data_IF_153547082170
#
_entry.id   IF_153547082170
#
_cell.length_a   1.000
_cell.length_b   1.000
_cell.length_c   1.000
_cell.angle_alpha   90.00
_cell.angle_beta   90.00
_cell.angle_gamma   90.00
#
_symmetry.space_group_name_H-M   'P 1'
#
loop_
_entity.id
_entity.type
_entity.pdbx_description
1 polymer ?
#
# COMPACT_ATOMS: atom_id res chain seq x y z
N UNK A 1 4.12 -4.77 -13.96
CA UNK A 1 3.77 -3.83 -14.59
C UNK A 1 3.67 -3.16 -13.48
N UNK A 2 3.42 -1.80 -12.81
CA UNK A 2 3.05 -1.26 -11.55
C UNK A 2 2.65 0.03 -11.90
N UNK A 3 1.52 0.77 -11.31
CA UNK A 3 1.10 1.77 -11.25
C UNK A 3 1.15 2.35 -9.87
N UNK A 4 2.11 3.35 -9.73
CA UNK A 4 2.04 4.34 -8.54
C UNK A 4 1.38 5.87 -7.96
N UNK A 5 0.57 5.38 -7.27
CA UNK A 5 -0.17 6.79 -6.90
C UNK A 5 0.24 7.53 -5.53
N UNK A 6 0.90 8.58 -5.54
CA UNK A 6 1.35 9.20 -4.22
C UNK A 6 0.21 10.40 -3.83
N UNK A 7 -0.07 10.81 -2.38
CA UNK A 7 -0.35 11.90 -2.22
C UNK A 7 0.20 12.65 -1.13
N UNK A 8 1.13 13.90 -1.60
CA UNK A 8 1.79 14.68 -0.91
C UNK A 8 1.35 15.65 -0.28
N UNK A 9 0.22 15.86 0.02
CA UNK A 9 -0.85 16.54 0.65
C UNK A 9 -0.97 16.39 2.38
N UNK A 10 -0.85 17.09 3.26
CA UNK A 10 -1.08 16.68 4.55
C UNK A 10 -2.55 16.22 5.23
N UNK A 11 -3.48 16.08 4.01
CA UNK A 11 -5.03 15.42 4.33
C UNK A 11 -4.84 13.96 4.03
N UNK A 12 -5.56 12.88 4.68
CA UNK A 12 -5.41 11.85 4.21
C UNK A 12 -6.84 11.55 3.15
N UNK A 13 -6.34 10.35 2.08
CA UNK A 13 -7.08 10.45 1.45
C UNK A 13 -8.43 10.02 1.60
N UNK A 14 -9.98 9.96 1.10
CA UNK A 14 -11.33 9.81 1.41
C UNK A 14 -11.17 8.99 -0.19
N UNK A 15 -11.48 7.56 -0.11
CA UNK A 15 -12.10 7.23 -1.44
C UNK A 15 -13.80 6.28 -0.84
N UNK A 16 -14.88 6.68 -1.63
CA UNK A 16 -16.06 6.33 -1.51
C UNK A 16 -16.73 6.17 -2.73
N UNK A 17 -16.13 4.93 -3.34
CA UNK A 17 -16.54 4.93 -4.70
C UNK A 17 -15.75 3.67 -5.10
N UNK A 18 -15.62 3.95 -6.71
CA UNK A 18 -14.64 2.64 -7.52
C UNK A 18 -13.67 3.47 -7.90
N UNK A 19 -12.40 2.29 -7.17
CA UNK A 19 -11.35 2.28 -8.01
C UNK A 19 -11.09 1.34 -9.14
N UNK A 20 -10.55 1.84 -10.30
CA UNK A 20 -10.76 0.68 -11.39
C UNK A 20 -9.36 0.80 -12.37
N UNK A 21 -8.80 -0.44 -12.34
CA UNK A 21 -7.67 -0.01 -13.38
C UNK A 21 -8.42 -0.66 -15.07
N UNK A 22 -8.05 -0.01 -15.97
CA UNK A 22 -8.50 -0.51 -17.33
C UNK A 22 -7.28 -0.56 -18.47
N UNK A 23 -7.89 -1.52 -19.39
CA UNK A 23 -6.48 -1.94 -20.52
C UNK A 23 -5.39 -2.45 -19.81
N UNK A 24 -5.36 -2.83 -18.96
CA UNK A 24 -3.99 -3.70 -18.28
C UNK A 24 -4.51 -4.79 -16.82
N UNK A 25 -3.64 -5.50 -16.58
CA UNK A 25 -3.66 -6.21 -15.43
C UNK A 25 -2.59 -5.33 -14.51
N UNK A 26 -1.87 -4.22 -14.14
CA UNK A 26 -1.09 -3.52 -13.54
C UNK A 26 -1.34 -3.80 -11.95
N UNK A 27 -0.46 -3.83 -10.99
CA UNK A 27 -0.68 -4.48 -9.84
C UNK A 27 -0.53 -2.46 -9.74
N UNK A 28 -1.85 -1.95 -8.36
CA UNK A 28 -2.02 -0.42 -8.15
C UNK A 28 -1.27 -0.26 -6.61
N UNK A 29 -0.26 0.39 -6.42
CA UNK A 29 0.01 1.37 -5.22
C UNK A 29 -0.52 2.17 -5.18
N UNK A 30 -0.79 2.57 -4.00
CA UNK A 30 -1.50 4.07 -3.72
C UNK A 30 -0.67 4.29 -1.99
N UNK A 31 -0.02 5.40 -2.20
CA UNK A 31 0.81 6.12 -0.82
C UNK A 31 0.29 7.25 -0.39
N UNK A 32 -0.39 7.49 0.91
CA UNK A 32 -0.48 8.55 1.43
C UNK A 32 0.33 8.43 3.12
N UNK A 33 0.75 9.16 3.33
CA UNK A 33 1.54 9.46 4.66
C UNK A 33 0.54 9.75 5.85
N UNK A 34 -0.60 10.69 5.14
CA UNK A 34 -1.50 11.25 6.45
C UNK A 34 -2.30 10.38 6.43
N UNK A 35 -2.29 8.89 5.78
CA UNK A 35 -3.86 8.48 6.17
C UNK A 35 -4.80 7.97 4.85
N UNK A 36 -5.61 6.89 5.02
CA UNK A 36 -5.93 6.08 4.17
C UNK A 36 -7.83 5.70 4.48
N UNK A 37 -8.91 6.75 4.12
CA UNK A 37 -10.10 6.24 4.79
C UNK A 37 -10.94 5.09 3.23
N UNK A 38 -10.98 4.07 3.42
CA UNK A 38 -11.76 3.20 2.20
C UNK A 38 -13.27 3.28 2.92
N UNK A 39 -14.39 4.56 2.38
CA UNK A 39 -15.72 4.56 3.06
C UNK A 39 -16.57 3.04 2.46
N UNK A 40 -17.72 3.27 3.04
CA UNK A 40 -18.41 2.10 3.12
C UNK A 40 -18.98 1.67 1.15
N UNK A 41 -19.02 2.63 0.49
CA UNK A 41 -19.15 2.19 -0.75
C UNK A 41 -17.80 2.36 -1.44
N UNK A 42 -16.59 2.05 -0.91
CA UNK A 42 -15.08 1.67 -1.76
C UNK A 42 -15.71 0.47 -2.25
N UNK A 43 -15.30 0.24 -3.56
CA UNK A 43 -14.82 -1.02 -4.28
C UNK A 43 -13.65 -1.16 -5.19
N UNK A 44 -13.09 -1.78 -5.23
CA UNK A 44 -12.04 -1.92 -6.55
C UNK A 44 -12.63 -2.99 -7.68
N UNK A 45 -12.05 -2.49 -8.40
CA UNK A 45 -11.96 -3.11 -10.13
C UNK A 45 -11.21 -3.71 -10.38
N UNK A 46 -10.33 -4.31 -10.00
CA UNK A 46 -8.57 -4.39 -10.42
C UNK A 46 -8.16 -5.85 -10.51
N UNK A 47 -7.71 -6.24 -11.60
CA UNK A 47 -6.89 -7.55 -12.14
C UNK A 47 -5.97 -8.04 -11.63
N UNK A 48 -4.92 -7.14 -11.37
CA UNK A 48 -3.65 -6.92 -10.99
C UNK A 48 -3.78 -6.90 -9.20
N UNK A 49 -2.55 -7.03 -8.48
CA UNK A 49 -2.62 -6.96 -7.15
C UNK A 49 -2.78 -5.25 -6.28
N UNK A 50 -3.24 -4.96 -5.65
CA UNK A 50 -3.76 -3.63 -4.75
C UNK A 50 -3.03 -3.78 -3.23
N UNK A 51 -2.14 -2.09 -3.53
CA UNK A 51 -1.62 -2.13 -2.28
C UNK A 51 -1.58 -0.16 -2.15
N UNK A 52 -2.49 -0.74 -0.58
CA UNK A 52 -3.07 0.67 -0.21
C UNK A 52 -1.56 0.91 1.19
N UNK A 53 -0.64 1.87 1.19
CA UNK A 53 0.09 2.30 2.41
C UNK A 53 0.04 3.53 2.87
N UNK A 54 0.52 4.16 3.96
CA UNK A 54 0.66 4.98 4.41
C UNK A 54 2.48 5.54 4.87
N UNK A 55 3.06 4.35 4.54
CA UNK A 55 4.49 4.78 4.13
C UNK A 55 4.81 5.94 3.57
N UNK A 56 6.08 6.24 3.86
CA UNK A 56 6.76 7.48 3.45
C UNK A 56 7.36 7.29 2.18
N UNK A 57 7.98 5.70 1.94
CA UNK A 57 8.45 5.37 0.43
C UNK A 57 7.91 4.33 0.07
N UNK A 58 8.10 3.56 -0.99
CA UNK A 58 8.03 2.28 -1.70
C UNK A 58 9.58 1.90 -2.68
N UNK A 59 9.94 0.96 -2.03
CA UNK A 59 11.22 0.80 -2.30
C UNK A 59 11.73 -0.62 -3.51
N UNK A 60 12.33 0.05 -4.02
CA UNK A 60 12.51 -0.94 -5.57
C UNK A 60 13.86 -2.16 -5.77
N UNK A 61 14.59 -1.99 -4.52
CA UNK A 61 15.71 -2.44 -4.50
C UNK A 61 16.92 -1.51 -4.41
N UNK A 62 18.03 -1.78 -4.23
CA UNK A 62 19.62 -0.74 -4.66
C UNK A 62 19.38 0.78 -4.16
N UNK A 63 18.59 0.72 -3.37
CA UNK A 63 18.29 2.57 -2.98
C UNK A 63 17.14 3.50 -3.91
N UNK A 64 16.75 2.55 -4.76
CA UNK A 64 16.21 3.10 -5.74
C UNK A 64 14.28 3.51 -4.52
N UNK A 65 13.86 4.94 -4.69
CA UNK A 65 13.02 4.67 -3.71
C UNK A 65 12.10 5.79 -4.67
N UNK A 66 10.50 5.21 -4.14
CA UNK A 66 9.08 5.71 -5.05
C UNK A 66 8.96 6.99 -3.35
N UNK A 67 9.83 8.27 -2.76
CA UNK A 67 9.23 8.86 -1.75
C UNK A 67 8.21 9.67 -1.70
N UNK A 68 7.30 9.51 -0.64
CA UNK A 68 5.99 10.19 -0.50
C UNK A 68 6.27 11.69 -0.90
N UNK A 69 7.65 12.63 -0.17
CA UNK A 69 8.27 14.13 -0.05
C UNK A 69 9.46 14.16 -1.00
N UNK A 70 9.32 15.67 -1.48
CA UNK A 70 10.79 15.50 -2.17
C UNK A 70 10.35 14.78 -3.52
N UNK A 71 11.30 14.59 -4.05
CA UNK A 71 11.49 14.58 -6.08
C UNK A 71 11.74 13.03 -5.84
N UNK A 72 11.20 12.39 -7.17
CA UNK A 72 11.76 11.20 -7.27
C UNK A 72 12.18 11.51 -8.62
N UNK A 73 13.38 10.28 -8.59
CA UNK A 73 13.80 9.97 -9.68
C UNK A 73 12.92 8.34 -10.13
N UNK A 74 11.94 8.92 -11.45
CA UNK A 74 11.29 7.77 -12.04
C UNK A 74 12.40 6.62 -12.75
N UNK A 75 13.09 7.33 -13.19
CA UNK A 75 14.16 6.14 -14.28
C UNK A 75 14.57 5.04 -13.67
N UNK A 76 14.34 5.85 -12.21
CA UNK A 76 15.61 4.25 -11.04
C UNK A 76 14.26 3.33 -10.24
N UNK A 77 13.27 3.88 -10.65
CA UNK A 77 12.17 2.64 -10.29
C UNK A 77 12.48 1.60 -10.99
N UNK A 78 12.99 0.54 -11.26
CA UNK A 78 12.78 -0.20 -12.34
C UNK A 78 12.49 -1.58 -11.34
N UNK A 79 12.19 -2.53 -11.42
CA UNK A 79 11.73 -4.01 -10.75
C UNK A 79 10.51 -3.98 -10.26
N UNK A 80 10.66 -4.53 -8.91
CA UNK A 80 9.25 -4.90 -8.25
C UNK A 80 9.52 -4.31 -6.95
N UNK A 81 8.43 -3.62 -6.46
CA UNK A 81 8.46 -2.91 -5.21
C UNK A 81 8.25 -3.86 -4.41
N UNK A 82 9.15 -3.95 -3.19
CA UNK A 82 8.79 -4.50 -1.89
C UNK A 82 9.17 -4.18 -0.83
N UNK A 83 9.64 -2.87 -0.51
CA UNK A 83 10.24 -2.52 0.58
C UNK A 83 9.15 -1.35 0.68
N UNK A 84 8.86 -1.33 2.47
CA UNK A 84 8.44 0.22 2.76
C UNK A 84 9.00 1.10 3.92
N UNK A 85 8.85 2.61 4.07
CA UNK A 85 9.74 3.08 4.71
C UNK A 85 8.39 3.88 5.56
N UNK A 86 8.79 4.08 6.74
CA UNK A 86 8.28 5.40 7.88
C UNK A 86 8.89 5.59 8.41
N UNK A 87 8.80 7.34 7.96
CA UNK A 87 9.96 8.23 8.01
C UNK A 87 9.03 9.22 8.54
N UNK A 88 8.26 9.37 9.94
CA UNK A 88 7.62 10.29 10.69
C UNK A 88 8.40 11.04 11.70
N UNK A 89 8.43 12.06 11.87
CA UNK A 89 8.52 12.83 13.10
C UNK A 89 7.13 12.14 14.32
N UNK A 90 6.38 11.49 13.97
CA UNK A 90 5.29 10.90 14.69
C UNK A 90 4.80 9.87 14.11
N UNK A 91 3.19 9.16 14.73
CA UNK A 91 2.89 8.46 14.60
C UNK A 91 2.25 8.37 13.26
N UNK A 92 2.60 7.19 12.51
CA UNK A 92 2.23 6.98 11.07
C UNK A 92 1.13 7.07 10.74
N UNK A 93 0.48 7.31 9.85
CA UNK A 93 -0.91 7.75 9.52
C UNK A 93 -1.84 6.34 9.24
N UNK A 94 -3.13 6.36 9.49
CA UNK A 94 -4.01 5.28 9.76
C UNK A 94 -4.66 4.65 8.75
N UNK A 95 -4.61 3.52 8.23
CA UNK A 95 -5.90 3.11 7.14
C UNK A 95 -6.86 2.61 8.12
N UNK A 96 -8.48 2.62 7.74
CA UNK A 96 -9.30 2.78 7.93
C UNK A 96 -10.37 2.57 6.71
N UNK A 97 -11.10 0.80 6.80
CA UNK A 97 -11.33 0.44 5.67
C UNK A 97 -13.03 0.00 6.10
N UNK A 98 -14.05 0.70 5.45
CA UNK A 98 -15.24 0.38 5.71
C UNK A 98 -16.26 -0.38 4.82
N UNK A 99 -15.19 -0.30 3.53
CA UNK A 99 -15.93 -1.25 2.37
C UNK A 99 -15.57 -2.64 1.79
N UNK A 100 -16.10 -2.90 1.29
CA UNK A 100 -15.34 -4.47 0.43
C UNK A 100 -14.75 -4.56 -0.59
N UNK A 101 -13.29 -4.29 -0.07
CA UNK A 101 -12.13 -4.45 -0.60
C UNK A 101 -11.96 -5.34 -0.96
N UNK A 102 -12.02 -5.68 -2.27
CA UNK A 102 -11.44 -7.07 -3.24
C UNK A 102 -10.76 -6.99 -4.21
N UNK A 103 -9.74 -7.70 -4.56
CA UNK A 103 -9.25 -8.17 -6.05
C UNK A 103 -9.41 -9.40 -6.62
N UNK A 104 -9.25 -9.32 -8.11
CA UNK A 104 -9.13 -10.78 -8.76
C UNK A 104 -8.84 -11.48 -8.39
N UNK A 105 -8.94 -12.95 -7.72
CA UNK A 105 -8.69 -13.93 -7.21
C UNK A 105 -7.25 -13.84 -7.80
N UNK A 106 -6.58 -14.67 -6.66
CA UNK A 106 -4.91 -15.10 -7.04
C UNK A 106 -3.58 -13.88 -6.77
N UNK A 107 -4.62 -12.52 -6.51
CA UNK A 107 -3.82 -11.36 -6.57
C UNK A 107 -3.83 -10.94 -4.63
N UNK A 108 -2.75 -10.36 -4.89
CA UNK A 108 -2.91 -9.66 -2.93
C UNK A 108 -3.49 -8.77 -2.84
N UNK A 109 -4.08 -8.04 -2.05
CA UNK A 109 -5.13 -6.83 -1.26
C UNK A 109 -3.61 -6.55 0.00
N UNK A 110 -3.04 -5.19 -0.19
CA UNK A 110 -2.17 -5.26 0.83
C UNK A 110 -2.53 -3.75 1.39
N UNK A 111 -2.86 -3.65 2.94
CA UNK A 111 -2.94 -2.72 3.65
C UNK A 111 -2.13 -2.63 4.49
N UNK A 112 -1.36 -1.54 4.35
CA UNK A 112 -0.01 -1.51 5.43
C UNK A 112 0.00 0.55 5.96
N UNK A 113 -0.01 0.29 7.64
CA UNK A 113 0.26 1.40 7.94
C UNK A 113 0.02 1.86 9.26
N UNK A 114 0.81 2.85 9.93
CA UNK A 114 0.84 2.50 11.49
C UNK A 114 -0.28 2.13 12.27
N UNK A 115 -1.46 2.20 11.73
CA UNK A 115 -2.59 1.65 12.17
C UNK A 115 -3.78 1.17 11.29
N UNK A 116 -4.02 -0.20 11.17
CA UNK A 116 -5.17 -0.94 10.30
C UNK A 116 -6.46 -1.09 10.92
N UNK A 117 -7.75 -0.78 10.52
CA UNK A 117 -8.58 -0.95 10.94
C UNK A 117 -9.40 -1.50 10.37
N UNK A 118 -10.33 -2.52 10.26
CA UNK A 118 -11.11 -3.07 9.10
C UNK A 118 -12.18 -3.91 9.34
N UNK A 119 -13.80 -3.05 9.43
CA UNK A 119 -14.79 -3.15 9.80
C UNK A 119 -15.76 -3.98 9.04
N UNK A 120 -15.00 -4.95 8.02
CA UNK A 120 -15.93 -5.94 7.14
C UNK A 120 -14.64 -6.93 7.14
N UNK A 121 -14.90 -8.09 7.00
CA UNK A 121 -14.21 -9.35 6.49
C UNK A 121 -13.11 -8.88 5.42
N UNK A 122 -12.18 -8.67 5.56
CA UNK A 122 -10.81 -8.87 4.73
C UNK A 122 -9.74 -9.59 4.69
N UNK A 123 -9.64 -9.99 3.78
CA UNK A 123 -8.59 -10.93 3.87
C UNK A 123 -6.99 -10.36 4.10
N UNK A 124 -6.61 -10.12 5.40
CA UNK A 124 -5.51 -9.32 5.93
C UNK A 124 -4.21 -10.49 5.59
N UNK A 125 -3.53 -10.10 5.20
CA UNK A 125 -2.11 -10.82 4.92
C UNK A 125 -1.10 -9.88 5.67
N UNK A 126 -1.20 -9.89 6.79
CA UNK A 126 0.21 -9.41 7.83
C UNK A 126 1.32 -9.94 7.30
N UNK A 127 2.26 -9.23 6.31
CA UNK A 127 3.93 -9.71 6.41
C UNK A 127 4.62 -9.08 8.40
N UNK A 128 5.55 -10.47 8.85
CA UNK A 128 6.21 -10.18 9.60
C UNK A 128 6.77 -8.91 9.86
N UNK A 129 6.58 -8.45 11.25
CA UNK A 129 7.17 -6.86 11.50
C UNK A 129 8.94 -7.11 12.25
N UNK A 130 9.96 -7.13 11.49
CA UNK A 130 10.88 -6.84 11.94
C UNK A 130 11.58 -5.54 12.53
N UNK A 131 11.26 -5.47 13.74
CA UNK A 131 11.77 -3.92 14.52
C UNK A 131 13.19 -3.57 14.65
N UNK A 132 14.06 -3.51 13.25
CA UNK A 132 15.61 -2.80 13.57
C UNK A 132 15.36 -1.41 14.81
N UNK A 133 15.92 -2.10 15.87
CA UNK A 133 16.05 -0.74 16.44
C UNK A 133 17.53 0.30 16.40
N UNK A 134 18.09 0.47 15.59
CA UNK A 134 19.01 1.07 15.28
C UNK A 134 18.60 2.20 14.09
N UNK A 135 17.74 3.42 14.24
CA UNK A 135 17.42 4.76 13.76
C UNK A 135 17.20 4.22 12.01
N UNK A 136 17.28 3.12 11.99
CA UNK A 136 17.21 2.50 9.76
C UNK A 136 15.57 2.61 9.87
N UNK A 137 15.70 2.80 8.80
CA UNK A 137 14.16 2.58 7.99
C UNK A 137 13.97 1.39 8.51
N UNK A 138 11.98 1.00 9.04
CA UNK A 138 11.27 0.34 9.25
C UNK A 138 11.21 -0.51 7.80
N UNK A 139 11.99 -1.87 7.79
CA UNK A 139 12.25 -2.25 6.57
C UNK A 139 10.88 -3.67 6.53
N UNK A 140 9.92 -3.33 5.88
CA UNK A 140 8.34 -4.22 5.51
C UNK A 140 8.36 -4.68 4.42
N UNK A 141 8.78 -6.60 4.38
CA UNK A 141 8.87 -7.38 3.87
C UNK A 141 7.27 -8.47 3.45
N UNK A 142 6.67 -8.20 2.74
CA UNK A 142 5.16 -8.67 2.41
C UNK A 142 5.45 -10.30 2.08
N UNK A 143 4.73 -11.14 3.01
CA UNK A 143 4.79 -12.72 2.46
C UNK A 143 3.32 -12.50 1.64
N UNK A 144 3.82 -13.41 1.18
CA UNK A 144 2.59 -14.10 0.07
C UNK A 144 1.81 -15.69 0.39
N UNK A 145 0.86 -16.16 1.09
CA UNK A 145 0.13 -16.74 1.59
C UNK A 145 -1.08 -16.97 0.15
N UNK A 146 -0.73 -18.18 -0.58
CA UNK A 146 -1.62 -18.65 -1.42
C UNK A 146 -2.82 -18.72 -0.91
N UNK A 147 -4.23 -18.65 -0.80
CA UNK A 147 -5.39 -19.80 -0.43
C UNK A 147 -5.01 -20.74 -0.75
N UNK A 148 -4.71 -21.86 -0.30
CA UNK A 148 -5.32 -22.99 -0.24
C UNK A 148 -6.82 -23.33 -0.56
N UNK A 149 -7.29 -23.67 -1.47
CA UNK A 149 -8.58 -24.20 -1.41
C UNK A 149 -8.81 -25.48 -1.32
N UNK A 150 -10.16 -25.40 -0.20
CA UNK A 150 -10.25 -26.54 0.12
C UNK A 150 -11.81 -26.73 -0.31
#
# INVERSE_FOLDING_TARGET
KNILNRVTGGNASVINGLMQVTGSNANLFLMNPAGIIFGADAKLNIQGAFTATTATGIGFGDNNWFSAFGNNDYFSLIGTPSLFRFETLGTPGAIINQGQLEVTPGNNLTLLGGTVITSRNCVLQIGDFTTENDNSPMTVHPYSLTKENS
#
